data_IF_261967113931
#
_entry.id   IF_261967113931
#
_cell.length_a   1.000
_cell.length_b   1.000
_cell.length_c   1.000
_cell.angle_alpha   90.00
_cell.angle_beta   90.00
_cell.angle_gamma   90.00
#
_symmetry.space_group_name_H-M   'P 1'
#
loop_
_entity.id
_entity.type
_entity.pdbx_description
1 polymer ?
#
# COMPACT_ATOMS: atom_id res chain seq x y z
N UNK A 1 -23.37 -3.17 -19.42
CA UNK A 1 -22.72 -2.79 -17.74
C UNK A 1 -24.14 -2.72 -16.69
N UNK A 2 -23.76 -3.43 -15.81
CA UNK A 2 -25.23 -3.98 -14.42
C UNK A 2 -24.93 -1.97 -13.95
N UNK A 3 -26.22 -1.48 -13.64
CA UNK A 3 -26.11 0.04 -13.17
C UNK A 3 -26.12 -0.42 -11.46
N UNK A 4 -25.06 -0.34 -11.43
CA UNK A 4 -24.85 -0.20 -9.74
C UNK A 4 -25.70 0.46 -9.23
N UNK A 5 -25.97 -0.04 -8.26
CA UNK A 5 -27.46 0.30 -7.02
C UNK A 5 -26.93 0.90 -5.92
N UNK A 6 -26.61 1.98 -5.84
CA UNK A 6 -25.48 2.62 -4.60
C UNK A 6 -26.73 2.49 -3.06
N UNK A 7 -26.65 2.42 -1.86
CA UNK A 7 -27.40 2.82 -0.86
C UNK A 7 -28.23 3.91 -1.07
N UNK A 8 -29.44 4.13 -0.29
CA UNK A 8 -30.10 5.18 -0.53
C UNK A 8 -29.63 6.64 -0.32
N UNK A 9 -29.15 6.27 1.08
CA UNK A 9 -27.96 7.67 1.41
C UNK A 9 -27.46 8.27 0.59
N UNK A 10 -26.61 7.49 -0.18
CA UNK A 10 -25.86 7.78 -1.07
C UNK A 10 -26.26 8.53 -2.68
N UNK A 11 -27.50 7.48 -2.65
CA UNK A 11 -27.90 8.30 -3.72
C UNK A 11 -29.03 9.49 -3.70
N UNK A 12 -29.47 9.86 -2.55
CA UNK A 12 -29.97 10.87 -2.47
C UNK A 12 -28.65 12.22 -2.16
N UNK A 13 -27.99 12.04 -2.32
CA UNK A 13 -26.60 13.22 -1.89
C UNK A 13 -25.81 13.24 -3.08
N UNK A 14 -25.94 14.02 -4.11
CA UNK A 14 -24.64 14.01 -4.89
C UNK A 14 -23.38 13.79 -4.49
N UNK A 15 -22.94 14.79 -3.68
CA UNK A 15 -21.96 14.84 -3.52
C UNK A 15 -21.35 13.11 -2.47
N UNK A 16 -22.07 12.25 -2.07
CA UNK A 16 -21.74 11.11 -1.56
C UNK A 16 -21.85 10.01 -3.06
N UNK A 17 -22.23 10.07 -4.06
CA UNK A 17 -22.32 10.09 -5.40
C UNK A 17 -21.11 9.92 -6.25
N UNK A 18 -20.96 11.25 -6.18
CA UNK A 18 -19.31 11.56 -6.45
C UNK A 18 -18.66 10.82 -6.20
N UNK A 19 -17.87 10.86 -4.42
CA UNK A 19 -17.38 10.05 -3.76
C UNK A 19 -17.29 8.58 -4.30
N UNK A 20 -18.38 7.75 -4.15
CA UNK A 20 -18.85 6.59 -4.62
C UNK A 20 -18.20 5.99 -5.58
N UNK A 21 -18.61 6.92 -7.02
CA UNK A 21 -18.08 6.73 -8.21
C UNK A 21 -16.48 7.09 -8.55
N UNK A 22 -15.80 7.84 -7.57
CA UNK A 22 -14.85 7.71 -7.50
C UNK A 22 -14.15 6.74 -6.77
N UNK A 23 -14.45 6.04 -6.22
CA UNK A 23 -14.06 4.53 -5.31
C UNK A 23 -14.32 3.49 -6.27
N UNK A 24 -15.28 3.92 -7.56
CA UNK A 24 -15.19 2.65 -8.79
C UNK A 24 -13.61 2.84 -9.92
N UNK A 25 -13.03 3.79 -9.60
CA UNK A 25 -11.71 3.90 -10.23
C UNK A 25 -10.55 3.61 -9.63
N UNK A 26 -10.73 3.49 -8.70
CA UNK A 26 -9.30 2.27 -7.52
C UNK A 26 -8.46 1.50 -8.78
N UNK A 27 -9.07 0.78 -9.71
CA UNK A 27 -8.07 0.27 -10.64
C UNK A 27 -7.69 1.01 -11.56
N UNK A 28 -7.90 2.53 -11.93
CA UNK A 28 -6.83 3.37 -12.49
C UNK A 28 -6.07 3.82 -12.01
N UNK A 29 -6.12 3.47 -10.52
CA UNK A 29 -4.50 4.09 -10.04
C UNK A 29 -2.97 3.36 -10.42
N UNK A 30 -2.39 4.20 -11.13
CA UNK A 30 -0.79 3.88 -10.76
C UNK A 30 -0.14 3.12 -9.38
N UNK A 31 -0.37 1.58 -9.22
CA UNK A 31 -0.17 1.50 -7.74
C UNK A 31 1.01 1.26 -7.53
N UNK A 32 2.16 1.44 -8.32
CA UNK A 32 3.45 1.61 -8.44
C UNK A 32 3.64 2.58 -7.59
N UNK A 33 3.16 3.84 -8.14
CA UNK A 33 3.15 5.92 -8.17
C UNK A 33 3.07 5.50 -6.61
N UNK A 34 1.81 5.29 -6.26
CA UNK A 34 1.09 4.96 -4.32
C UNK A 34 2.57 4.35 -3.46
N UNK A 35 2.92 3.59 -3.79
CA UNK A 35 3.46 2.74 -3.36
C UNK A 35 4.54 2.98 -2.19
N UNK A 36 5.46 4.62 -2.41
CA UNK A 36 6.27 4.91 -1.77
C UNK A 36 5.69 5.68 -0.17
N UNK A 37 4.38 6.42 -0.57
CA UNK A 37 3.45 6.51 0.30
C UNK A 37 2.48 6.07 1.12
N UNK A 38 2.05 4.80 0.61
CA UNK A 38 1.33 3.71 1.10
C UNK A 38 2.39 3.09 2.21
N UNK A 39 3.55 3.16 1.81
CA UNK A 39 4.72 2.85 3.62
C UNK A 39 5.06 3.41 4.61
N UNK A 40 4.33 4.77 4.26
CA UNK A 40 3.73 5.91 5.57
C UNK A 40 2.85 6.21 6.02
N UNK A 41 1.91 5.69 5.20
CA UNK A 41 0.26 6.02 5.92
C UNK A 41 -0.03 4.42 6.03
N UNK A 42 -0.19 3.46 5.69
CA UNK A 42 -0.58 2.11 6.41
C UNK A 42 -0.52 1.75 7.54
N UNK A 43 -1.24 1.48 8.42
CA UNK A 43 -1.27 1.11 9.53
C UNK A 43 -0.32 -0.13 10.18
N UNK A 44 0.45 0.00 11.28
CA UNK A 44 1.60 -0.93 11.61
C UNK A 44 1.50 -2.60 11.21
N UNK A 45 0.39 -2.75 11.84
CA UNK A 45 -0.07 -4.06 11.74
C UNK A 45 -0.17 -4.78 9.85
N UNK A 46 0.12 -3.62 9.25
CA UNK A 46 -0.23 -4.46 7.53
C UNK A 46 1.05 -4.09 6.85
N UNK A 47 2.50 -3.61 7.93
CA UNK A 47 3.78 -3.34 7.16
C UNK A 47 3.71 -4.45 6.47
N UNK A 48 3.62 -5.91 7.18
CA UNK A 48 4.35 -7.15 6.59
C UNK A 48 3.71 -7.48 5.24
N UNK A 49 2.71 -7.08 4.67
CA UNK A 49 2.33 -7.19 3.52
C UNK A 49 2.76 -6.17 2.42
N UNK A 50 3.16 -5.19 2.91
CA UNK A 50 3.95 -4.15 2.34
C UNK A 50 5.49 -4.95 2.17
N UNK A 51 6.27 -5.21 3.18
CA UNK A 51 7.07 -5.97 3.23
C UNK A 51 7.30 -7.23 2.24
N UNK A 52 6.48 -8.41 2.24
CA UNK A 52 6.12 -9.47 1.43
C UNK A 52 6.36 -9.09 0.15
N UNK A 53 5.38 -7.84 -0.69
CA UNK A 53 5.42 -7.86 -1.84
C UNK A 53 6.77 -7.02 -2.06
N UNK A 54 8.04 -6.95 -1.10
CA UNK A 54 9.15 -6.71 -1.46
C UNK A 54 10.26 -8.36 -1.44
N UNK A 55 9.39 -8.88 -1.33
CA UNK A 55 10.70 -10.18 -0.44
C UNK A 55 11.26 -10.28 0.39
N UNK A 56 11.63 -8.95 1.02
CA UNK A 56 12.31 -8.61 2.35
C UNK A 56 11.63 -9.01 3.83
N UNK A 57 10.93 -10.45 4.19
CA UNK A 57 10.24 -10.53 5.04
C UNK A 57 11.32 -11.64 5.48
N UNK A 58 12.08 -12.27 4.56
CA UNK A 58 13.11 -13.69 5.14
C UNK A 58 14.33 -12.98 5.41
N UNK A 59 15.43 -12.82 4.71
CA UNK A 59 17.33 -13.09 5.31
C UNK A 59 17.24 -11.13 5.01
N UNK A 60 16.51 -10.62 4.95
CA UNK A 60 16.94 -9.10 4.57
C UNK A 60 16.17 -8.41 6.34
N UNK A 61 15.77 -9.10 7.23
CA UNK A 61 16.31 -8.22 8.49
C UNK A 61 15.02 -7.39 8.73
N UNK A 62 13.53 -8.18 8.01
CA UNK A 62 12.75 -7.16 8.51
C UNK A 62 12.08 -7.60 9.93
N UNK A 63 12.32 -8.68 10.50
CA UNK A 63 12.00 -8.98 12.22
C UNK A 63 13.18 -8.73 13.14
N UNK A 64 14.57 -8.65 12.24
CA UNK A 64 15.29 -7.49 13.61
C UNK A 64 14.73 -6.06 13.76
N UNK A 65 14.26 -5.20 13.08
CA UNK A 65 13.08 -3.84 12.73
C UNK A 65 12.84 -3.62 14.12
N UNK A 66 13.38 -2.80 15.21
CA UNK A 66 12.73 -2.82 16.60
C UNK A 66 11.83 -1.27 16.66
N UNK A 67 11.61 -1.36 15.32
CA UNK A 67 10.43 -0.08 15.64
C UNK A 67 9.55 0.02 13.78
N UNK A 68 8.33 0.21 13.76
CA UNK A 68 7.80 0.55 12.72
C UNK A 68 8.57 0.94 11.85
N UNK A 69 8.92 2.72 12.11
CA UNK A 69 10.06 3.52 12.21
C UNK A 69 10.93 2.83 10.86
N UNK A 70 11.67 2.29 11.35
CA UNK A 70 12.71 0.60 11.33
C UNK A 70 12.12 0.36 10.09
N UNK A 71 11.03 -0.44 10.40
CA UNK A 71 10.38 -1.53 9.39
C UNK A 71 9.89 -0.52 7.98
N UNK A 72 9.53 0.17 8.19
CA UNK A 72 9.43 1.31 7.15
C UNK A 72 10.70 2.01 5.99
N UNK A 73 11.57 2.06 6.79
CA UNK A 73 13.61 2.68 5.81
C UNK A 73 13.43 1.22 5.19
N UNK A 74 13.08 -0.04 5.83
CA UNK A 74 13.76 -1.10 5.02
C UNK A 74 12.83 -1.68 4.03
N UNK A 75 11.36 -1.11 4.06
CA UNK A 75 10.25 -1.62 3.10
C UNK A 75 11.17 -0.34 2.17
N UNK A 76 11.18 1.01 2.24
CA UNK A 76 11.47 1.85 1.06
C UNK A 76 12.84 1.38 0.66
N UNK A 77 13.82 0.86 1.26
CA UNK A 77 15.24 0.51 0.92
C UNK A 77 15.35 -1.15 0.06
N UNK A 78 14.53 -1.68 0.19
CA UNK A 78 14.47 -3.52 -0.15
C UNK A 78 15.21 -2.93 -1.53
N UNK A 79 14.72 -2.17 -2.54
CA UNK A 79 14.97 -2.18 -4.35
C UNK A 79 17.19 -2.55 -4.00
N UNK A 80 17.57 -1.29 -2.99
CA UNK A 80 18.69 -1.56 -3.05
C UNK A 80 19.43 -2.46 -2.06
N UNK A 81 18.87 -3.26 -1.51
CA UNK A 81 18.98 -4.23 -0.60
C UNK A 81 19.66 -5.25 -1.47
N UNK A 82 18.30 -5.72 -2.68
CA UNK A 82 18.05 -6.87 -3.15
C UNK A 82 19.29 -6.42 -4.20
N UNK A 83 19.49 -4.88 -5.02
CA UNK A 83 20.67 -4.74 -5.96
C UNK A 83 22.16 -4.56 -5.36
N UNK A 84 22.29 -5.19 -4.03
CA UNK A 84 23.72 -4.96 -3.26
C UNK A 84 23.81 -6.23 -2.72
N UNK A 85 22.41 -7.90 -2.48
CA UNK A 85 22.50 -8.97 -2.41
C UNK A 85 23.78 -9.64 -2.75
N UNK A 86 24.94 -9.57 -2.00
CA UNK A 86 25.79 -10.38 -2.38
C UNK A 86 27.41 -9.56 -2.71
N UNK A 87 27.12 -8.46 -2.53
CA UNK A 87 28.82 -7.45 -2.67
C UNK A 87 29.04 -7.25 -1.08
N UNK A 88 30.27 -7.53 -1.05
CA UNK A 88 30.88 -6.35 0.09
C UNK A 88 30.41 -5.46 0.97
#
# INVERSE_FOLDING_TARGET
MARLTYAEIIERDQRYKILADLGLRLDLADTPKLMPRLVDLVAPEHLELLAESRSILNEDGYWLAESDQARRRLIKGAYELHRYKGTP
#
